data_IF_520050350064
#
_entry.id   IF_520050350064
#
_cell.length_a   1.000
_cell.length_b   1.000
_cell.length_c   1.000
_cell.angle_alpha   90.00
_cell.angle_beta   90.00
_cell.angle_gamma   90.00
#
_symmetry.space_group_name_H-M   'P 1'
#
loop_
_entity.id
_entity.type
_entity.pdbx_description
1 polymer ?
#
# COMPACT_ATOMS: atom_id res chain seq x y z
N UNK A 1 1.87 10.17 20.82
CA UNK A 1 1.83 8.92 19.78
C UNK A 1 0.58 8.41 18.97
N UNK A 2 0.45 8.93 17.57
CA UNK A 2 -0.32 8.09 17.09
C UNK A 2 -0.17 6.78 16.73
N UNK A 3 -1.29 6.21 16.82
CA UNK A 3 -1.44 4.62 17.38
C UNK A 3 -1.59 4.16 15.62
N UNK A 4 -0.12 3.30 15.42
CA UNK A 4 -0.30 2.57 14.29
C UNK A 4 -0.50 1.40 14.40
N UNK A 5 -1.17 0.62 13.48
CA UNK A 5 -1.98 -0.51 13.46
C UNK A 5 -1.19 -1.09 12.11
N UNK A 6 -0.69 -2.19 12.18
CA UNK A 6 -0.29 -3.64 10.88
C UNK A 6 -1.37 -3.62 10.37
N UNK A 7 -0.90 -3.00 8.77
CA UNK A 7 -2.02 -3.45 7.84
C UNK A 7 -1.08 -4.67 6.71
N UNK A 8 -1.71 -5.40 6.81
CA UNK A 8 -1.31 -6.80 6.46
C UNK A 8 -2.30 -7.25 5.01
N UNK A 9 -1.26 -7.54 3.77
CA UNK A 9 -1.71 -7.84 2.57
C UNK A 9 -1.02 -9.63 2.50
N UNK A 10 -2.36 -10.57 2.47
CA UNK A 10 -2.24 -11.40 2.54
C UNK A 10 -2.03 -12.64 1.14
N UNK A 11 -2.80 -11.59 0.16
CA UNK A 11 -2.02 -11.58 -1.43
C UNK A 11 -0.59 -11.38 -1.52
N UNK A 12 -0.15 -11.07 -0.72
CA UNK A 12 1.40 -10.44 -1.12
C UNK A 12 1.47 -9.05 -2.04
N UNK A 13 2.51 -9.06 -2.58
CA UNK A 13 3.09 -7.84 -3.97
C UNK A 13 2.06 -7.59 -4.33
N UNK A 14 1.34 -8.39 -4.74
CA UNK A 14 0.32 -7.91 -6.00
C UNK A 14 -0.90 -7.30 -5.52
N UNK A 15 -1.41 -8.33 -4.77
CA UNK A 15 -2.59 -7.39 -3.63
C UNK A 15 -1.87 -5.60 -3.25
N UNK A 16 -0.71 -5.91 -2.45
CA UNK A 16 -0.23 -4.14 -2.09
C UNK A 16 -0.08 -3.49 -3.40
N UNK A 17 0.23 -4.42 -4.19
CA UNK A 17 -0.07 -2.80 -5.26
C UNK A 17 -1.24 -2.25 -6.11
N UNK A 18 -2.29 -3.16 -5.90
CA UNK A 18 -3.64 -3.46 -6.87
C UNK A 18 -4.34 -2.06 -5.35
N UNK A 19 -4.32 -2.39 -3.98
CA UNK A 19 -4.25 -1.82 -2.77
C UNK A 19 -4.41 -0.11 -3.02
N UNK A 20 -3.19 -0.20 -3.95
CA UNK A 20 -2.91 1.38 -4.15
C UNK A 20 -4.05 2.20 -4.75
N UNK A 21 -5.20 1.27 -5.93
CA UNK A 21 -5.93 2.24 -6.20
C UNK A 21 -7.42 2.18 -5.06
N UNK A 22 -7.20 1.96 -4.46
CA UNK A 22 -8.16 2.69 -2.66
C UNK A 22 -7.53 3.78 -2.08
N UNK A 23 -6.12 4.33 -2.81
CA UNK A 23 -5.87 5.70 -2.16
C UNK A 23 -6.06 6.94 -2.67
N UNK A 24 -5.60 8.00 -1.90
CA UNK A 24 -6.45 9.26 -2.59
C UNK A 24 -5.34 9.92 -3.90
N UNK A 25 -4.11 9.39 -4.28
CA UNK A 25 -2.92 9.65 -4.96
C UNK A 25 -3.63 8.63 -6.30
N UNK A 26 -4.32 7.83 -6.24
CA UNK A 26 -4.75 7.29 -7.37
C UNK A 26 -5.26 7.95 -8.30
N UNK A 27 -6.15 8.98 -9.10
CA UNK A 27 -6.24 9.57 -9.82
C UNK A 27 -5.38 10.47 -10.24
N UNK A 28 -4.46 11.11 -9.31
CA UNK A 28 -2.94 11.94 -9.73
C UNK A 28 -1.99 10.71 -10.84
N UNK A 29 -1.94 9.66 -10.21
CA UNK A 29 -0.65 8.84 -11.43
C UNK A 29 -1.48 8.55 -12.45
N UNK A 30 -3.24 7.96 -12.51
CA UNK A 30 -3.73 7.97 -13.58
C UNK A 30 -3.65 8.94 -14.71
N UNK A 31 -3.63 10.15 -14.50
CA UNK A 31 -3.60 11.31 -15.13
C UNK A 31 -2.29 11.62 -16.09
N UNK A 32 -0.98 10.99 -15.11
CA UNK A 32 0.50 10.94 -16.24
C UNK A 32 0.31 10.32 -17.07
N UNK A 33 1.52 10.14 -18.11
CA UNK A 33 1.56 9.50 -18.75
C UNK A 33 2.00 8.35 -19.04
N UNK A 34 1.63 7.09 -19.83
CA UNK A 34 1.63 5.75 -19.41
C UNK A 34 3.24 5.38 -19.47
N UNK A 35 3.89 5.54 -19.42
CA UNK A 35 5.59 4.93 -19.25
C UNK A 35 5.84 5.49 -17.76
N UNK A 36 5.15 6.79 -17.34
CA UNK A 36 5.43 7.31 -15.88
C UNK A 36 4.68 6.37 -14.94
N UNK A 37 3.32 5.96 -15.59
CA UNK A 37 2.76 4.60 -14.58
C UNK A 37 3.61 3.85 -14.71
N UNK A 38 3.79 3.22 -15.64
CA UNK A 38 5.13 1.93 -15.42
C UNK A 38 5.82 1.96 -15.08
N UNK A 39 6.38 2.96 -15.01
CA UNK A 39 7.75 3.25 -14.26
C UNK A 39 7.38 3.18 -12.75
N UNK A 40 6.27 3.76 -12.24
CA UNK A 40 6.12 3.93 -11.13
C UNK A 40 5.45 2.69 -10.40
N UNK A 41 4.57 1.69 -10.96
CA UNK A 41 4.21 0.79 -10.62
C UNK A 41 5.33 -0.40 -10.89
N UNK A 42 6.29 -0.17 -11.06
CA UNK A 42 7.43 -0.87 -11.16
C UNK A 42 8.66 -0.66 -9.91
N UNK A 43 8.78 0.72 -9.48
CA UNK A 43 8.97 1.21 -8.61
C UNK A 43 8.42 0.67 -6.87
N UNK A 44 7.53 0.48 -6.79
CA UNK A 44 6.36 0.21 -6.13
C UNK A 44 6.30 -1.23 -5.86
N UNK A 45 5.98 -1.63 -7.17
CA UNK A 45 6.57 -3.63 -6.37
C UNK A 45 8.11 -3.60 -5.92
N UNK A 46 9.06 -2.76 -6.43
CA UNK A 46 10.22 -3.29 -5.96
C UNK A 46 10.39 -2.91 -4.14
N UNK A 47 9.18 -1.24 -3.96
CA UNK A 47 9.26 -1.13 -2.25
C UNK A 47 8.64 -2.42 -2.05
N UNK A 48 7.56 -2.59 -2.09
CA UNK A 48 6.42 -3.60 -1.26
C UNK A 48 7.00 -5.08 -1.08
N UNK A 49 8.15 -5.79 -2.47
CA UNK A 49 9.06 -6.96 -1.95
C UNK A 49 9.52 -6.55 -0.75
N UNK A 50 10.43 -5.43 -0.68
CA UNK A 50 11.09 -5.61 0.64
C UNK A 50 10.00 -5.82 2.06
N UNK A 51 8.89 -5.65 1.92
CA UNK A 51 7.97 -5.69 3.20
C UNK A 51 7.19 -6.94 2.83
N UNK A 52 7.73 -7.75 2.10
CA UNK A 52 7.11 -9.40 2.21
C UNK A 52 7.92 -10.07 3.27
N UNK A 53 6.82 -10.83 4.03
CA UNK A 53 6.98 -11.88 5.13
C UNK A 53 6.31 -13.10 5.12
N UNK A 54 6.91 -14.45 4.76
CA UNK A 54 5.29 -15.52 5.04
C UNK A 54 4.45 -15.39 3.71
N UNK A 55 5.10 -15.00 2.37
CA UNK A 55 4.13 -14.70 0.89
C UNK A 55 3.20 -13.47 1.65
N UNK A 56 3.19 -12.53 2.93
CA UNK A 56 2.47 -11.30 3.21
C UNK A 56 2.91 -10.46 3.10
N UNK A 57 2.33 -8.82 2.70
CA UNK A 57 3.27 -7.72 2.80
C UNK A 57 2.23 -7.37 3.94
N UNK A 58 3.60 -6.89 4.94
CA UNK A 58 3.60 -6.47 6.22
C UNK A 58 3.74 -4.67 6.56
N UNK A 59 2.88 -3.48 6.05
CA UNK A 59 2.78 -2.49 6.95
C UNK A 59 2.60 -2.04 7.89
N UNK A 60 3.48 -0.76 8.49
CA UNK A 60 2.57 0.22 8.95
C UNK A 60 1.84 1.27 8.97
N UNK A 61 0.23 1.17 9.28
CA UNK A 61 -0.56 2.32 8.84
C UNK A 61 -1.00 3.15 10.18
N UNK A 62 -0.50 4.69 9.93
CA UNK A 62 -1.28 5.77 11.09
C UNK A 62 -2.39 5.65 10.50
N UNK A 63 -3.48 5.42 11.67
CA UNK A 63 -5.16 5.48 11.51
C UNK A 63 -5.52 6.41 12.41
N UNK A 64 -6.62 7.24 11.83
CA UNK A 64 -6.79 7.85 12.68
C UNK A 64 -8.51 6.93 13.66
N UNK A 65 -8.77 6.06 13.53
CA UNK A 65 -9.31 4.73 14.05
C UNK A 65 -9.06 4.52 15.46
N UNK A 66 -10.50 5.24 16.34
CA UNK A 66 -10.32 5.78 17.43
C UNK A 66 -11.40 4.19 18.43
N UNK A 67 -10.59 2.94 18.84
CA UNK A 67 -11.24 1.65 19.15
C UNK A 67 -12.05 2.36 20.69
N UNK A 68 -12.82 2.34 20.67
CA UNK A 68 -13.99 2.82 22.02
C UNK A 68 -14.07 1.03 22.26
N UNK A 69 -13.75 1.22 23.76
CA UNK A 69 -13.85 -0.17 24.70
C UNK A 69 -15.73 -0.07 25.33
N UNK A 70 -16.49 -0.55 25.09
CA UNK A 70 -17.32 -0.97 26.05
C UNK A 70 -17.04 -1.65 27.01
#
# INVERSE_FOLDING_TARGET
MTPTLPMVLEGGVEQAVQAFAATPVAPGVAALPRQVQDAFFEQLRTEMAKLLKDGKVIGQMTSNIVIGRC
#
